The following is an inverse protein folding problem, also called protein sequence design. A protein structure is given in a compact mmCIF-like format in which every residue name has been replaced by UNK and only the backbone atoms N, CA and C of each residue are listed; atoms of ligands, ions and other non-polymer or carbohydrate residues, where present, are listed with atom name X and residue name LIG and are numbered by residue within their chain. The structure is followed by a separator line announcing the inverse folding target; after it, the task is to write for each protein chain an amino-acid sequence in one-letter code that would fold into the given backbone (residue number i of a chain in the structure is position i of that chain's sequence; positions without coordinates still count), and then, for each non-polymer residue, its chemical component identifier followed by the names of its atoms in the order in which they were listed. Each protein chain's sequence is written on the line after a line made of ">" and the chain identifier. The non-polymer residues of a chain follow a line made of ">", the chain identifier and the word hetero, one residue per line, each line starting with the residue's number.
data_IF_061708485617
#
_entry.id   IF_061708485617
#
_cell.length_a   1.000
_cell.length_b   1.000
_cell.length_c   1.000
_cell.angle_alpha   90.00
_cell.angle_beta   90.00
_cell.angle_gamma   90.00
#
_symmetry.space_group_name_H-M   'P 1'
#
loop_
_entity.id
_entity.type
_entity.pdbx_description
1 polymer ?
#
# COMPACT_ATOMS: atom_id res chain seq x y z
N UNK A 1 -3.59 20.26 23.85
CA UNK A 1 -3.69 18.80 22.67
C UNK A 1 -4.04 18.10 23.20
N UNK A 2 -5.16 17.41 22.72
CA UNK A 2 -5.37 15.77 23.12
C UNK A 2 -5.22 14.76 22.44
N UNK A 3 -4.06 14.18 23.23
CA UNK A 3 -3.49 12.84 22.77
C UNK A 3 -5.00 11.66 22.29
N UNK A 4 -5.69 11.08 21.40
CA UNK A 4 -6.29 9.70 21.60
C UNK A 4 -5.69 8.75 21.17
N UNK A 5 -5.14 7.99 22.05
CA UNK A 5 -4.71 6.42 21.45
C UNK A 5 -5.60 5.67 20.62
N UNK A 6 -5.00 5.37 19.53
CA UNK A 6 -5.73 3.91 18.91
C UNK A 6 -5.99 2.56 19.48
N UNK A 7 -7.06 2.21 19.13
CA UNK A 7 -7.80 1.11 19.37
C UNK A 7 -6.80 -0.07 19.03
N UNK A 8 -6.48 -0.81 20.11
CA UNK A 8 -5.42 -1.99 19.21
C UNK A 8 -5.89 -3.45 19.82
N UNK A 9 -6.73 -4.31 18.40
CA UNK A 9 -7.19 -5.40 19.00
C UNK A 9 -5.91 -6.73 19.50
N UNK A 10 -6.19 -7.21 21.11
CA UNK A 10 -5.77 -8.08 21.80
C UNK A 10 -5.31 -9.46 20.91
N UNK A 11 -6.70 -9.62 20.14
CA UNK A 11 -6.50 -11.15 19.71
C UNK A 11 -5.81 -11.03 18.56
N UNK A 12 -5.46 -9.55 17.80
CA UNK A 12 -4.66 -9.68 16.46
C UNK A 12 -2.77 -9.58 17.03
N UNK A 13 -3.01 -9.03 17.89
CA UNK A 13 -1.74 -9.07 19.22
C UNK A 13 -1.36 -10.00 18.86
N UNK A 14 -2.31 -11.01 19.95
CA UNK A 14 -1.31 -11.92 19.82
C UNK A 14 -1.24 -13.07 19.01
N UNK A 15 -2.26 -12.97 17.96
CA UNK A 15 -1.71 -14.03 16.44
C UNK A 15 -0.61 -13.37 15.93
N UNK A 16 0.00 -11.94 16.23
CA UNK A 16 1.35 -11.43 15.50
C UNK A 16 2.42 -11.84 16.24
N UNK A 17 1.98 -11.85 17.84
CA UNK A 17 3.30 -12.21 18.93
C UNK A 17 3.44 -14.01 18.43
N UNK A 18 2.47 -14.54 18.04
CA UNK A 18 2.83 -16.09 17.26
C UNK A 18 3.37 -16.39 16.41
N UNK A 19 3.30 -15.53 15.89
CA UNK A 19 4.19 -15.61 14.53
C UNK A 19 5.34 -14.99 14.26
N UNK A 20 5.89 -14.64 15.84
CA UNK A 20 7.24 -14.00 15.69
C UNK A 20 7.34 -12.67 15.18
N UNK A 21 6.57 -11.90 15.17
CA UNK A 21 6.55 -10.58 15.43
C UNK A 21 7.09 -10.24 17.05
N UNK A 22 7.68 -9.10 16.77
CA UNK A 22 8.27 -8.90 18.12
C UNK A 22 6.96 -7.69 18.95
N UNK A 23 6.60 -7.88 20.23
CA UNK A 23 5.61 -7.50 20.59
C UNK A 23 5.13 -5.75 20.82
N UNK A 24 5.90 -5.25 20.55
CA UNK A 24 6.06 -3.92 20.58
C UNK A 24 5.46 -3.43 18.71
N UNK A 25 6.34 -4.15 17.75
CA UNK A 25 5.39 -3.66 16.67
C UNK A 25 4.39 -4.81 16.41
N UNK A 26 4.04 -5.95 16.83
CA UNK A 26 2.64 -6.28 16.90
C UNK A 26 1.59 -5.49 17.15
N UNK A 27 1.56 -5.10 18.36
CA UNK A 27 1.04 -3.35 18.91
C UNK A 27 0.73 -2.60 17.52
N UNK A 28 1.79 -2.05 17.12
CA UNK A 28 1.87 -1.28 16.38
C UNK A 28 1.51 -1.07 15.05
N UNK A 29 1.71 -2.69 14.31
CA UNK A 29 1.08 -3.12 12.97
C UNK A 29 -0.98 -3.20 13.28
N UNK A 30 -0.90 -4.26 14.37
CA UNK A 30 -2.14 -4.45 14.81
C UNK A 30 -2.91 -3.09 15.25
N UNK A 31 -2.38 -2.13 15.76
CA UNK A 31 -3.36 -0.64 15.86
C UNK A 31 -3.54 0.14 14.24
N UNK A 32 -2.98 -0.65 13.41
CA UNK A 32 -2.84 -0.10 12.21
C UNK A 32 -3.54 -0.83 11.18
N UNK A 33 -4.49 -2.22 11.44
CA UNK A 33 -5.16 -2.68 10.57
C UNK A 33 -4.16 -3.98 10.39
N UNK A 34 -3.44 -4.40 10.22
CA UNK A 34 -2.62 -5.69 9.88
C UNK A 34 -2.80 -6.65 10.89
N UNK A 35 -4.04 -7.57 10.44
CA UNK A 35 -4.26 -8.70 11.03
C UNK A 35 -3.37 -10.25 10.89
N UNK A 36 -2.30 -10.55 9.86
CA UNK A 36 -1.49 -11.39 9.56
C UNK A 36 -0.21 -11.32 9.44
N UNK A 37 0.53 -11.46 9.45
CA UNK A 37 2.12 -11.65 9.28
C UNK A 37 2.57 -11.64 8.50
N UNK A 38 1.86 -12.41 6.95
CA UNK A 38 2.02 -12.33 5.50
C UNK A 38 1.49 -10.85 4.74
N UNK A 39 0.78 -9.98 5.53
CA UNK A 39 1.13 -8.42 5.18
C UNK A 39 2.02 -7.41 5.55
N UNK A 40 2.93 -8.16 6.11
CA UNK A 40 4.21 -7.65 6.59
C UNK A 40 5.08 -8.07 5.30
N UNK A 41 4.94 -8.94 4.71
CA UNK A 41 6.00 -9.87 3.28
C UNK A 41 6.35 -8.57 2.35
N UNK A 42 7.51 -7.65 2.42
CA UNK A 42 7.54 -7.36 1.30
C UNK A 42 8.33 -8.02 -0.11
N UNK A 43 8.25 -8.72 -0.04
CA UNK A 43 8.93 -9.77 -1.19
C UNK A 43 7.82 -9.58 -2.47
N UNK A 44 8.51 -9.64 -3.71
CA UNK A 44 7.85 -8.83 -4.68
C UNK A 44 6.62 -9.76 -5.32
N UNK A 45 6.94 -11.41 -5.01
CA UNK A 45 5.66 -12.06 -5.27
C UNK A 45 4.33 -11.90 -4.03
N UNK A 46 4.83 -10.95 -3.41
CA UNK A 46 3.46 -10.50 -2.70
C UNK A 46 2.98 -8.75 -3.26
N UNK A 47 3.39 -8.57 -4.72
CA UNK A 47 2.99 -7.65 -4.64
C UNK A 47 1.75 -7.97 -5.24
N UNK A 48 0.56 -6.77 -5.02
CA UNK A 48 -0.38 -6.99 -5.51
C UNK A 48 -1.02 -6.67 -6.70
N UNK A 49 -1.83 -7.67 -7.91
CA UNK A 49 -2.15 -7.22 -9.36
C UNK A 49 -2.30 -5.62 -9.55
N UNK A 50 -1.59 -5.21 -10.78
CA UNK A 50 -2.30 -3.51 -10.85
C UNK A 50 -3.76 -3.51 -11.09
N UNK A 51 -4.19 -4.83 -11.43
CA UNK A 51 -5.93 -4.20 -12.01
C UNK A 51 -6.62 -4.38 -10.65
N UNK A 52 -6.34 -4.72 -9.24
CA UNK A 52 -6.80 -4.59 -7.75
C UNK A 52 -6.51 -2.64 -7.71
N UNK A 53 -5.51 -1.88 -8.09
CA UNK A 53 -6.09 -0.67 -8.44
C UNK A 53 -6.97 -0.02 -8.91
N UNK A 54 -7.87 1.11 -8.38
CA UNK A 54 -9.09 1.35 -8.94
C UNK A 54 -8.63 2.49 -9.94
N UNK A 55 -9.09 1.75 -11.09
CA UNK A 55 -9.40 2.72 -12.04
C UNK A 55 -7.92 2.96 -13.21
N UNK A 56 -7.11 1.66 -12.82
CA UNK A 56 -6.18 1.27 -13.40
C UNK A 56 -6.63 1.20 -14.69
N UNK A 57 -7.46 0.54 -15.31
CA UNK A 57 -7.73 -0.38 -16.52
C UNK A 57 -8.50 0.90 -17.45
N UNK A 58 -9.37 1.88 -16.83
CA UNK A 58 -9.57 3.13 -17.55
C UNK A 58 -8.49 3.83 -17.74
N UNK A 59 -7.63 4.47 -17.19
CA UNK A 59 -6.45 4.91 -16.94
C UNK A 59 -5.93 4.17 -17.74
N UNK A 60 -5.70 3.08 -18.57
CA UNK A 60 -5.01 2.55 -19.11
C UNK A 60 -5.62 2.73 -20.72
N UNK A 61 -6.62 2.47 -20.76
CA UNK A 61 -7.29 2.78 -21.96
C UNK A 61 -7.26 4.13 -22.94
N UNK A 62 -7.55 5.23 -22.11
CA UNK A 62 -7.66 6.43 -21.83
C UNK A 62 -6.40 7.24 -22.43
N UNK A 63 -4.98 6.11 -21.68
CA UNK A 63 -3.38 6.36 -21.95
C UNK A 63 -3.43 6.33 -23.25
N UNK A 64 -3.72 4.86 -24.21
CA UNK A 64 -3.85 4.18 -24.99
C UNK A 64 -4.37 5.04 -26.12
N UNK A 65 -5.53 5.54 -25.83
CA UNK A 65 -6.44 5.91 -27.19
C UNK A 65 -5.48 7.43 -27.39
N UNK A 66 -4.92 8.32 -26.08
CA UNK A 66 -4.29 9.38 -25.70
C UNK A 66 -3.27 9.27 -27.48
N UNK A 67 -2.31 8.00 -26.82
CA UNK A 67 -1.09 8.13 -27.51
C UNK A 67 -1.84 7.47 -29.12
N UNK A 68 -2.81 6.82 -29.02
CA UNK A 68 -3.01 6.87 -30.70
C UNK A 68 -3.94 7.39 -31.61
N UNK A 69 -4.15 9.15 -31.19
CA UNK A 69 -4.24 10.14 -31.45
C UNK A 69 -3.31 10.81 -31.53
N UNK A 70 -2.19 10.94 -31.12
CA UNK A 70 -0.93 11.43 -31.19
C UNK A 70 -1.17 12.85 -30.42
N UNK A 71 -1.98 12.67 -29.14
CA UNK A 71 -1.99 13.78 -28.48
C UNK A 71 -0.84 13.76 -27.22
N UNK A 72 -0.52 15.22 -27.23
CA UNK A 72 0.58 15.32 -26.07
C UNK A 72 -0.40 14.83 -24.79
N UNK A 73 0.62 14.31 -23.94
CA UNK A 73 0.72 13.81 -22.80
C UNK A 73 1.87 14.42 -21.43
N UNK A 74 1.04 14.84 -20.53
CA UNK A 74 2.11 15.84 -19.70
C UNK A 74 1.92 14.84 -18.63
N UNK A 75 3.46 14.41 -17.81
CA UNK A 75 3.80 13.78 -16.68
C UNK A 75 3.88 14.42 -15.57
N UNK A 76 3.06 14.73 -14.54
CA UNK A 76 3.85 15.48 -13.50
C UNK A 76 4.28 14.31 -12.52
N UNK A 77 5.59 14.63 -12.01
CA UNK A 77 5.87 13.71 -11.02
C UNK A 77 6.12 14.21 -10.05
N UNK A 78 6.37 14.09 -8.47
CA UNK A 78 6.80 14.94 -7.77
C UNK A 78 8.41 14.60 -7.64
N UNK A 79 9.04 15.32 -6.74
CA UNK A 79 10.46 14.89 -6.47
C UNK A 79 10.79 14.48 -4.95
N UNK A 80 9.82 13.69 -4.46
CA UNK A 80 10.25 12.63 -3.98
C UNK A 80 10.52 11.00 -4.14
N UNK A 81 11.04 9.92 -3.57
CA UNK A 81 11.25 9.30 -3.45
C UNK A 81 10.40 8.15 -4.55
N UNK A 82 9.13 8.18 -4.01
CA UNK A 82 8.05 7.31 -4.90
C UNK A 82 7.96 8.64 -6.03
N UNK A 83 7.80 9.36 -6.19
CA UNK A 83 7.54 10.35 -7.44
C UNK A 83 8.27 9.89 -8.39
N UNK A 84 9.84 10.16 -8.36
CA UNK A 84 10.56 9.64 -8.96
C UNK A 84 10.87 8.43 -9.58
N UNK A 85 10.79 7.28 -8.92
CA UNK A 85 10.62 5.91 -9.18
C UNK A 85 9.09 5.03 -9.45
N UNK A 86 7.94 6.34 -9.65
CA UNK A 86 6.75 6.11 -10.30
C UNK A 86 7.09 6.56 -11.74
N UNK A 87 7.51 7.24 -12.16
CA UNK A 87 7.99 7.43 -13.41
C UNK A 87 8.97 7.06 -14.15
#
# INVERSE_FOLDING_TARGET
>A
MKIIAREIPPRTVWALEQAGVHPLLARLFAARGVLAKDELDDGLARLLPPDTLHGTREAAVLLADAMAQDKRLCIVADYDCDGATAC
#
